data_IF_436608261827
#
_entry.id   IF_436608261827
#
_cell.length_a   1.000
_cell.length_b   1.000
_cell.length_c   1.000
_cell.angle_alpha   90.00
_cell.angle_beta   90.00
_cell.angle_gamma   90.00
#
_symmetry.space_group_name_H-M   'P 1'
#
loop_
_entity.id
_entity.type
_entity.pdbx_description
1 polymer ?
#
# COMPACT_ATOMS: atom_id res chain seq x y z
N UNK A 1 -76.35 -68.20 -21.30
CA UNK A 1 -75.20 -67.70 -22.14
C UNK A 1 -74.56 -66.98 -22.96
N UNK A 2 -73.62 -66.45 -22.85
CA UNK A 2 -72.38 -65.82 -23.46
C UNK A 2 -71.83 -65.03 -22.67
N UNK A 3 -70.58 -65.32 -22.36
CA UNK A 3 -69.51 -64.34 -21.63
C UNK A 3 -69.31 -63.46 -21.41
N UNK A 4 -68.43 -62.79 -20.39
CA UNK A 4 -67.78 -61.89 -20.46
C UNK A 4 -66.54 -62.29 -18.60
N UNK A 5 -65.35 -61.80 -18.95
CA UNK A 5 -64.44 -61.43 -19.31
C UNK A 5 -62.93 -61.56 -18.05
N UNK A 6 -61.71 -61.64 -18.45
CA UNK A 6 -61.18 -62.32 -17.83
C UNK A 6 -60.59 -61.67 -16.50
N UNK A 7 -60.05 -61.69 -16.00
CA UNK A 7 -58.80 -61.46 -14.72
C UNK A 7 -58.57 -61.88 -13.34
N UNK A 8 -56.76 -62.39 -13.85
CA UNK A 8 -55.84 -62.70 -12.68
C UNK A 8 -55.59 -63.51 -11.87
N UNK A 9 -54.43 -63.94 -11.32
CA UNK A 9 -53.95 -64.53 -9.96
C UNK A 9 -52.96 -65.65 -10.87
N UNK A 10 -51.33 -65.61 -10.96
CA UNK A 10 -50.75 -65.64 -10.04
C UNK A 10 -49.52 -65.13 -10.36
N UNK A 11 -48.64 -64.42 -9.51
CA UNK A 11 -47.02 -64.62 -9.32
C UNK A 11 -46.39 -63.92 -8.39
N UNK A 12 -46.36 -64.97 -7.31
CA UNK A 12 -45.18 -64.34 -6.46
C UNK A 12 -43.87 -64.53 -6.48
N UNK A 13 -43.13 -63.88 -5.55
CA UNK A 13 -41.77 -63.75 -5.40
C UNK A 13 -40.77 -62.96 -6.02
N UNK A 14 -40.85 -62.09 -5.74
CA UNK A 14 -39.41 -60.90 -5.41
C UNK A 14 -39.83 -59.51 -4.53
N UNK A 15 -38.83 -59.71 -3.41
CA UNK A 15 -38.65 -58.16 -2.60
C UNK A 15 -39.48 -58.65 -1.19
N UNK A 16 -38.41 -59.69 -0.66
CA UNK A 16 -37.81 -59.24 1.18
C UNK A 16 -37.10 -58.35 1.09
N UNK A 17 -37.10 -58.00 1.80
CA UNK A 17 -36.05 -56.85 2.24
C UNK A 17 -35.31 -55.66 1.53
N UNK A 18 -36.39 -54.69 1.40
CA UNK A 18 -35.42 -53.26 1.52
C UNK A 18 -36.83 -52.37 2.55
N UNK A 19 -37.79 -52.77 2.46
CA UNK A 19 -38.75 -51.32 3.24
C UNK A 19 -38.41 -51.10 4.55
N UNK A 20 -37.88 -51.68 5.07
CA UNK A 20 -37.57 -51.80 7.00
C UNK A 20 -36.72 -50.68 7.16
N UNK A 21 -35.60 -50.12 6.33
CA UNK A 21 -34.80 -48.92 6.83
C UNK A 21 -34.71 -47.82 5.77
N UNK A 22 -35.60 -47.35 4.65
CA UNK A 22 -35.98 -46.65 3.58
C UNK A 22 -37.12 -45.20 4.76
N UNK A 23 -37.33 -45.96 6.00
CA UNK A 23 -38.58 -44.70 6.24
C UNK A 23 -38.77 -43.99 7.58
N UNK A 24 -37.47 -44.53 8.25
CA UNK A 24 -36.97 -44.06 9.79
C UNK A 24 -35.84 -42.63 9.22
N UNK A 25 -35.10 -43.39 8.72
CA UNK A 25 -34.10 -42.08 8.39
C UNK A 25 -33.98 -40.64 6.85
N UNK A 26 -35.29 -40.73 6.93
CA UNK A 26 -35.54 -39.25 5.95
C UNK A 26 -36.28 -38.36 6.77
N UNK A 27 -36.54 -38.30 8.18
CA UNK A 27 -37.70 -37.78 8.83
C UNK A 27 -37.18 -36.40 9.72
N UNK A 28 -35.79 -36.36 9.61
CA UNK A 28 -35.34 -35.51 10.48
C UNK A 28 -33.69 -34.80 10.04
N UNK A 29 -34.23 -34.46 8.81
CA UNK A 29 -33.16 -33.60 8.15
C UNK A 29 -33.56 -32.26 7.68
N UNK A 30 -33.31 -31.15 8.32
CA UNK A 30 -33.89 -29.76 7.80
C UNK A 30 -32.63 -28.94 7.55
N UNK A 31 -32.50 -28.28 6.57
CA UNK A 31 -31.13 -27.62 6.01
C UNK A 31 -32.16 -26.17 6.18
N UNK A 32 -31.21 -25.38 7.24
CA UNK A 32 -31.44 -23.55 6.99
C UNK A 32 -31.05 -23.04 5.89
N UNK A 33 -31.88 -22.42 5.41
CA UNK A 33 -31.56 -21.38 4.20
C UNK A 33 -30.35 -20.48 4.27
N UNK A 34 -29.96 -20.73 3.21
CA UNK A 34 -28.75 -19.49 3.00
C UNK A 34 -29.40 -18.03 2.79
N UNK A 35 -28.97 -17.36 4.55
CA UNK A 35 -29.30 -16.06 3.83
C UNK A 35 -27.78 -15.18 3.26
N UNK A 36 -28.19 -14.79 2.22
CA UNK A 36 -27.00 -13.83 1.29
C UNK A 36 -27.20 -12.80 1.79
N UNK A 37 -26.10 -12.19 2.64
CA UNK A 37 -25.78 -11.01 3.09
C UNK A 37 -24.98 -9.57 1.64
N UNK A 38 -25.78 -9.20 1.32
CA UNK A 38 -25.19 -8.19 0.27
C UNK A 38 -24.36 -6.55 1.02
N UNK A 39 -23.12 -6.78 1.14
CA UNK A 39 -22.25 -5.93 1.38
C UNK A 39 -22.13 -4.80 0.34
N UNK A 40 -22.78 -3.82 0.45
CA UNK A 40 -21.97 -2.58 -1.23
C UNK A 40 -21.93 -1.32 -0.21
N UNK A 41 -20.86 -0.51 -0.92
CA UNK A 41 -20.14 0.63 -0.51
C UNK A 41 -19.84 1.28 -2.05
N UNK A 42 -20.56 2.88 -1.76
CA UNK A 42 -20.15 3.47 -3.01
C UNK A 42 -18.95 4.80 -2.08
N UNK A 43 -18.30 4.36 -1.00
CA UNK A 43 -17.27 5.16 -0.76
C UNK A 43 -15.85 4.90 -1.83
N UNK A 44 -15.22 5.95 -1.68
CA UNK A 44 -13.74 6.34 -2.43
C UNK A 44 -12.86 6.65 -1.83
N UNK A 45 -12.47 6.26 -2.01
CA UNK A 45 -10.54 6.81 -1.39
C UNK A 45 -9.62 7.46 -2.57
N UNK A 46 -9.32 8.21 -3.04
CA UNK A 46 -8.47 9.34 -4.10
C UNK A 46 -7.38 10.07 -3.32
N UNK A 47 -5.67 8.79 -3.39
CA UNK A 47 -5.27 9.94 -2.48
C UNK A 47 -4.22 10.54 -4.12
N UNK A 48 -3.61 11.26 -3.86
CA UNK A 48 -2.28 11.95 -4.22
C UNK A 48 -0.93 12.23 -3.57
N UNK A 49 0.31 11.75 -4.13
CA UNK A 49 1.95 11.61 -3.40
C UNK A 49 2.42 13.12 -4.19
N UNK A 50 3.05 13.82 -3.81
CA UNK A 50 3.84 14.79 -4.34
C UNK A 50 4.89 15.17 -3.72
N UNK A 51 6.30 15.62 -4.32
CA UNK A 51 7.26 16.10 -4.21
C UNK A 51 8.07 17.00 -4.93
N UNK A 52 7.59 18.12 -4.49
CA UNK A 52 7.71 19.69 -5.43
C UNK A 52 9.43 20.22 -5.73
N UNK A 53 10.00 19.93 -4.27
CA UNK A 53 11.33 20.39 -3.94
C UNK A 53 12.02 19.05 -4.74
N UNK A 54 11.57 17.73 -4.72
CA UNK A 54 11.98 17.00 -6.01
C UNK A 54 12.12 16.70 -6.84
N UNK A 55 10.83 17.02 -7.21
CA UNK A 55 10.61 17.06 -9.22
C UNK A 55 9.99 18.03 -9.52
N UNK A 56 9.42 19.37 -8.80
CA UNK A 56 8.84 20.06 -9.10
C UNK A 56 7.03 20.08 -9.37
N UNK A 57 6.70 18.62 -9.74
CA UNK A 57 5.37 18.09 -9.42
C UNK A 57 4.55 18.96 -8.34
N UNK A 58 3.18 19.63 -8.46
CA UNK A 58 2.56 19.81 -7.41
C UNK A 58 1.53 19.23 -7.50
N UNK A 59 0.28 19.42 -6.52
CA UNK A 59 -1.15 18.91 -6.80
C UNK A 59 -1.92 19.02 -8.24
N UNK A 60 -1.48 20.33 -8.26
CA UNK A 60 -2.42 21.03 -9.52
C UNK A 60 -1.96 20.02 -10.57
N UNK A 61 -0.81 19.71 -10.74
CA UNK A 61 -0.58 18.73 -12.07
C UNK A 61 -0.98 18.47 -12.70
N UNK A 62 -1.79 17.40 -13.36
CA UNK A 62 -2.48 16.75 -13.84
C UNK A 62 -1.86 15.35 -14.18
N UNK A 63 -0.42 15.83 -14.92
CA UNK A 63 0.46 14.67 -15.51
C UNK A 63 1.55 14.69 -14.42
N UNK A 64 2.63 13.96 -14.30
CA UNK A 64 3.22 12.61 -13.51
C UNK A 64 2.57 12.00 -12.35
N UNK A 65 2.86 10.99 -13.07
CA UNK A 65 1.55 10.04 -12.36
C UNK A 65 2.19 9.64 -10.54
N UNK A 66 3.49 10.22 -9.99
CA UNK A 66 3.84 10.26 -8.63
C UNK A 66 4.83 8.83 -8.31
N UNK A 67 4.59 7.72 -9.62
CA UNK A 67 5.72 6.57 -9.41
C UNK A 67 6.86 6.23 -9.99
N UNK A 68 7.36 7.64 -10.93
CA UNK A 68 8.66 7.34 -11.42
C UNK A 68 9.32 8.57 -10.31
N UNK A 69 9.37 9.58 -10.24
CA UNK A 69 9.92 10.49 -9.73
C UNK A 69 11.67 10.80 -10.04
N UNK A 70 11.86 9.92 -11.48
CA UNK A 70 12.98 10.34 -12.10
C UNK A 70 13.28 11.45 -13.07
N UNK A 71 12.57 12.85 -13.05
CA UNK A 71 12.91 13.71 -14.02
C UNK A 71 12.29 14.70 -13.54
N UNK A 72 12.76 15.42 -13.83
CA UNK A 72 11.62 17.44 -13.12
C UNK A 72 10.52 17.43 -14.55
N UNK A 73 9.41 18.27 -13.72
CA UNK A 73 8.81 18.99 -14.83
C UNK A 73 9.36 19.58 -15.70
N UNK A 74 8.72 19.45 -16.60
CA UNK A 74 8.74 20.39 -18.49
C UNK A 74 9.18 21.42 -17.76
N UNK A 75 10.55 22.05 -19.07
CA UNK A 75 10.94 23.27 -18.55
C UNK A 75 11.82 23.65 -17.27
N UNK A 76 12.26 22.51 -15.97
CA UNK A 76 12.96 22.58 -15.10
C UNK A 76 13.90 21.55 -14.92
N UNK A 77 14.30 21.34 -16.40
CA UNK A 77 15.16 20.05 -16.36
C UNK A 77 16.12 19.67 -16.08
N UNK A 78 17.04 21.24 -15.89
CA UNK A 78 18.18 21.61 -15.32
C UNK A 78 18.27 22.56 -13.93
N UNK A 79 17.15 22.54 -13.46
CA UNK A 79 16.66 23.62 -12.15
C UNK A 79 17.31 22.76 -10.81
N UNK A 80 18.85 23.60 -10.63
CA UNK A 80 19.49 22.80 -9.47
C UNK A 80 18.97 23.16 -8.03
N UNK A 81 17.51 23.62 -8.21
CA UNK A 81 16.92 24.10 -6.81
C UNK A 81 15.82 22.50 -6.60
N UNK A 82 15.96 21.65 -7.95
CA UNK A 82 15.25 20.17 -7.97
C UNK A 82 16.04 19.10 -7.01
N UNK A 83 15.34 18.53 -6.08
CA UNK A 83 16.46 17.18 -5.82
C UNK A 83 16.70 16.45 -6.89
N UNK A 84 15.90 16.15 -7.82
CA UNK A 84 15.87 15.30 -8.74
C UNK A 84 17.43 15.34 -9.82
N UNK A 85 17.59 16.94 -9.88
CA UNK A 85 18.43 17.72 -10.66
C UNK A 85 20.13 17.36 -9.85
N UNK A 86 20.13 18.00 -8.74
CA UNK A 86 21.00 17.73 -7.48
C UNK A 86 22.07 16.11 -7.63
N UNK A 87 20.62 15.15 -7.34
CA UNK A 87 21.15 14.17 -7.09
C UNK A 87 21.49 13.15 -8.46
N UNK A 88 21.73 13.79 -9.29
CA UNK A 88 22.40 13.33 -10.63
C UNK A 88 23.96 13.41 -10.36
N UNK A 89 24.22 14.41 -9.79
CA UNK A 89 25.95 14.62 -9.36
C UNK A 89 26.32 15.20 -8.14
N UNK A 90 25.86 14.51 -6.95
CA UNK A 90 25.66 14.61 -6.02
C UNK A 90 27.34 14.86 -5.42
N UNK A 91 27.45 15.76 -4.23
CA UNK A 91 28.47 16.00 -3.60
C UNK A 91 28.55 15.39 -1.92
N UNK A 92 29.89 14.66 -1.90
CA UNK A 92 29.89 14.70 -0.36
C UNK A 92 29.57 15.86 0.37
N UNK A 93 28.61 15.10 1.63
CA UNK A 93 28.18 16.51 2.67
C UNK A 93 27.06 17.59 1.79
N UNK A 94 26.66 17.10 0.83
CA UNK A 94 25.48 17.95 0.38
C UNK A 94 24.23 17.41 0.59
N UNK A 95 23.45 18.29 0.68
CA UNK A 95 21.67 17.84 1.58
C UNK A 95 20.80 18.21 0.34
N UNK A 96 20.13 17.03 -0.34
CA UNK A 96 19.38 17.19 -1.32
C UNK A 96 17.69 16.95 -0.81
N UNK A 97 17.02 18.23 -1.55
CA UNK A 97 16.06 18.42 -1.47
C UNK A 97 14.76 17.47 -1.82
N UNK A 98 13.81 17.03 -0.76
CA UNK A 98 12.87 16.37 -0.69
C UNK A 98 11.42 16.57 -0.32
N UNK A 99 10.41 16.13 -0.31
CA UNK A 99 9.47 16.43 0.64
C UNK A 99 8.36 15.85 0.10
N UNK A 100 8.26 14.68 0.69
CA UNK A 100 6.92 13.44 0.18
C UNK A 100 5.87 14.15 1.18
N UNK A 101 4.67 14.57 0.15
CA UNK A 101 3.62 15.44 0.80
C UNK A 101 2.07 14.49 0.08
N UNK A 102 0.70 14.33 0.92
CA UNK A 102 -0.18 13.25 0.56
C UNK A 102 -1.40 14.50 0.23
N UNK A 103 -2.39 14.50 -0.48
CA UNK A 103 -3.29 15.05 -0.64
C UNK A 103 -4.47 14.08 -0.80
N UNK A 104 -5.21 14.25 0.30
CA UNK A 104 -6.73 13.55 -0.35
C UNK A 104 -7.83 14.11 -1.31
N UNK A 105 -7.69 13.47 -2.28
CA UNK A 105 -8.17 14.28 -3.59
C UNK A 105 -9.78 14.35 -4.06
N UNK A 106 -10.09 13.18 -2.68
CA UNK A 106 -11.61 13.53 -2.98
C UNK A 106 -12.75 14.15 -2.94
N UNK A 107 -13.24 14.75 -3.94
CA UNK A 107 -14.68 15.14 -4.09
C UNK A 107 -15.69 15.20 -3.27
N UNK A 108 -16.76 16.33 -2.65
CA UNK A 108 -17.86 15.75 -2.17
C UNK A 108 -18.85 15.22 -2.54
N UNK A 109 -19.44 14.10 -2.27
CA UNK A 109 -20.66 13.29 -2.79
C UNK A 109 -20.25 12.12 -1.93
N UNK A 110 -19.05 11.09 -2.59
CA UNK A 110 -19.06 9.57 -2.26
C UNK A 110 -17.44 9.81 -1.73
N UNK A 111 -16.61 11.01 -1.68
CA UNK A 111 -15.32 10.81 -0.86
C UNK A 111 -15.69 10.74 0.49
N UNK A 112 -14.52 10.57 1.21
CA UNK A 112 -14.33 10.09 2.38
C UNK A 112 -13.02 10.96 2.86
N UNK A 113 -13.17 10.87 3.76
CA UNK A 113 -11.73 11.29 5.05
C UNK A 113 -11.40 10.16 5.23
N UNK A 114 -9.40 10.58 5.06
CA UNK A 114 -8.80 9.18 4.95
C UNK A 114 -7.77 9.49 5.74
N UNK A 115 -7.30 8.50 6.74
CA UNK A 115 -5.99 8.10 7.63
C UNK A 115 -4.56 7.84 6.44
N UNK A 116 -3.81 8.69 6.33
CA UNK A 116 -2.61 8.30 5.12
C UNK A 116 -1.33 8.07 5.96
N UNK A 117 -0.72 6.98 5.01
CA UNK A 117 0.51 6.59 5.73
C UNK A 117 1.53 7.04 4.54
N UNK A 118 2.92 6.95 4.92
CA UNK A 118 3.76 6.75 3.65
C UNK A 118 5.00 5.19 3.95
N UNK A 119 5.26 4.61 3.09
CA UNK A 119 5.46 3.52 3.04
C UNK A 119 7.17 4.24 2.51
N UNK A 120 8.42 3.78 3.10
CA UNK A 120 9.98 4.21 2.46
C UNK A 120 10.09 2.93 2.51
N UNK A 121 10.93 3.13 1.50
CA UNK A 121 11.90 2.07 1.18
C UNK A 121 13.17 2.39 0.84
N UNK A 122 14.41 2.15 1.09
CA UNK A 122 15.80 2.38 0.97
C UNK A 122 16.49 1.58 -0.17
N UNK A 123 17.58 1.91 -1.10
CA UNK A 123 17.82 0.83 -1.52
C UNK A 123 19.54 1.62 -1.67
N UNK A 124 20.66 0.22 -1.75
CA UNK A 124 21.61 0.68 -2.36
C UNK A 124 22.22 -0.18 -3.52
N UNK A 125 23.48 0.47 -4.28
CA UNK A 125 23.54 -0.82 -5.26
C UNK A 125 25.00 -1.19 -5.02
N UNK A 126 25.07 -2.52 -5.57
CA UNK A 126 26.41 -3.28 -5.62
C UNK A 126 26.92 -3.07 -6.63
N UNK A 127 28.10 -3.95 -6.69
CA UNK A 127 29.42 -3.52 -7.64
C UNK A 127 28.69 -4.21 -8.55
N UNK A 128 27.69 -4.74 -8.92
CA UNK A 128 27.37 -5.42 -10.34
C UNK A 128 26.01 -4.22 -10.51
N UNK A 129 25.95 -3.58 -10.06
CA UNK A 129 24.92 -2.24 -10.21
C UNK A 129 23.51 -2.67 -10.14
N UNK A 130 23.36 -3.54 -9.40
CA UNK A 130 21.86 -4.11 -9.25
C UNK A 130 21.29 -3.75 -7.49
N UNK A 131 20.18 -3.13 -7.88
CA UNK A 131 19.51 -1.94 -6.96
C UNK A 131 19.37 -3.23 -5.65
N UNK A 132 20.00 -2.76 -4.40
CA UNK A 132 18.99 -3.64 -3.04
C UNK A 132 18.53 -3.12 -2.18
N UNK A 133 17.66 -3.60 -1.81
CA UNK A 133 16.71 -3.02 -0.59
C UNK A 133 17.29 -3.23 0.63
N UNK A 134 17.75 -2.18 1.60
CA UNK A 134 18.45 -2.30 2.99
C UNK A 134 17.34 -1.73 3.88
N UNK A 135 18.08 -2.06 5.11
CA UNK A 135 17.12 -0.96 6.16
C UNK A 135 17.78 0.41 6.39
N UNK A 136 16.68 1.53 6.97
CA UNK A 136 17.40 2.51 7.15
C UNK A 136 18.69 2.55 7.90
N UNK A 137 18.81 1.29 8.61
CA UNK A 137 19.97 1.61 9.47
C UNK A 137 21.29 1.86 8.39
N UNK A 138 21.21 0.60 7.71
CA UNK A 138 22.30 0.07 7.19
C UNK A 138 22.57 1.18 5.70
N UNK A 139 21.08 1.89 5.56
CA UNK A 139 21.02 3.27 4.36
C UNK A 139 21.95 4.08 4.95
N UNK A 140 21.67 4.64 6.52
CA UNK A 140 22.17 5.78 7.14
C UNK A 140 23.41 5.20 7.62
N UNK A 141 23.91 4.57 8.02
CA UNK A 141 25.30 4.32 8.39
C UNK A 141 26.59 4.40 6.77
N UNK A 142 25.81 3.89 5.75
CA UNK A 142 26.55 3.81 4.71
C UNK A 142 26.46 5.57 4.04
N UNK A 143 25.82 6.59 3.49
CA UNK A 143 25.44 7.65 3.30
C UNK A 143 24.68 8.82 3.87
N UNK A 144 24.57 9.21 4.83
CA UNK A 144 23.86 9.75 5.94
C UNK A 144 24.60 10.30 6.69
N UNK A 145 24.23 11.62 7.05
CA UNK A 145 25.03 12.19 8.35
C UNK A 145 24.80 11.50 9.78
N UNK A 146 24.81 11.79 11.08
CA UNK A 146 25.36 10.64 11.86
C UNK A 146 23.89 11.08 12.54
N UNK A 147 22.63 11.96 12.43
CA UNK A 147 21.65 12.23 12.91
C UNK A 147 20.90 11.54 11.86
N UNK A 148 21.29 11.19 10.85
CA UNK A 148 20.25 10.46 9.81
C UNK A 148 19.46 12.14 9.21
N UNK A 149 17.88 11.41 8.38
CA UNK A 149 17.12 12.21 8.26
C UNK A 149 15.96 12.47 9.12
N UNK A 150 15.72 13.92 9.28
CA UNK A 150 14.79 14.48 9.98
C UNK A 150 13.95 14.59 9.92
N UNK A 151 12.42 13.28 10.64
CA UNK A 151 11.43 13.51 10.29
C UNK A 151 10.40 14.35 10.96
N UNK A 152 9.10 14.60 10.64
CA UNK A 152 8.39 15.49 10.92
C UNK A 152 7.32 14.71 11.86
N UNK A 153 7.28 15.50 13.23
CA UNK A 153 6.54 14.66 14.11
C UNK A 153 5.13 15.10 14.25
N UNK A 154 4.55 15.03 13.53
CA UNK A 154 3.40 14.79 12.49
C UNK A 154 3.19 13.73 11.97
N UNK A 155 4.12 12.61 12.23
CA UNK A 155 4.58 11.30 11.08
C UNK A 155 4.71 10.23 12.36
N UNK A 156 3.50 9.78 12.72
CA UNK A 156 4.38 8.46 13.87
C UNK A 156 4.65 7.60 12.81
N UNK A 157 6.12 6.56 13.40
CA UNK A 157 6.89 6.16 12.69
C UNK A 157 5.93 4.70 13.49
N UNK A 158 5.21 3.66 12.68
CA UNK A 158 4.38 2.51 13.26
C UNK A 158 5.17 1.15 12.55
N UNK A 159 6.34 1.13 12.18
CA UNK A 159 6.93 0.30 11.81
C UNK A 159 6.99 -0.75 12.39
N UNK A 160 7.16 -2.06 11.48
CA UNK A 160 7.77 -3.28 12.49
C UNK A 160 9.48 -3.47 12.79
N UNK A 161 9.79 -4.12 13.70
CA UNK A 161 10.86 -3.96 14.07
C UNK A 161 11.87 -4.69 13.21
N UNK A 162 12.87 -4.23 12.73
CA UNK A 162 14.04 -4.62 11.99
C UNK A 162 13.38 -4.73 11.02
N UNK A 163 12.21 -4.37 9.89
CA UNK A 163 11.63 -4.29 8.64
C UNK A 163 12.41 -3.77 7.48
N UNK A 164 12.76 -3.89 6.26
CA UNK A 164 13.84 -3.40 5.12
C UNK A 164 12.60 -2.09 5.02
N UNK A 165 11.50 -1.98 5.50
CA UNK A 165 10.83 -0.29 5.19
C UNK A 165 10.51 0.39 6.44
N UNK A 166 10.26 1.30 6.18
CA UNK A 166 10.03 2.54 7.47
C UNK A 166 8.20 2.76 7.04
N UNK A 167 7.32 2.51 7.75
CA UNK A 167 5.66 2.77 7.85
C UNK A 167 5.95 4.28 9.06
N UNK A 168 5.04 5.67 8.05
CA UNK A 168 4.95 6.64 8.96
C UNK A 168 3.33 6.73 8.69
N UNK A 169 3.25 6.56 9.93
CA UNK A 169 0.87 7.32 9.91
C UNK A 169 1.11 8.80 9.82
N UNK A 170 0.75 9.66 9.18
CA UNK A 170 0.60 11.12 9.79
C UNK A 170 -0.92 11.28 10.96
N UNK A 171 -0.32 12.00 11.43
CA UNK A 171 -1.08 12.06 13.15
C UNK A 171 -2.77 12.13 12.77
N UNK A 172 -3.09 13.02 12.03
CA UNK A 172 -4.08 13.99 11.81
C UNK A 172 -5.33 13.29 10.80
N UNK A 173 -6.26 12.42 10.70
CA UNK A 173 -7.16 12.29 9.36
C UNK A 173 -7.11 13.35 8.56
N UNK A 174 -6.88 13.33 7.20
CA UNK A 174 -7.28 14.63 5.99
C UNK A 174 -8.92 14.61 5.86
N UNK A 175 -9.37 15.19 5.68
CA UNK A 175 -10.72 16.06 5.19
C UNK A 175 -10.18 16.06 3.65
N UNK A 176 -11.34 16.20 3.06
CA UNK A 176 -11.24 16.60 1.74
C UNK A 176 -10.65 17.34 1.13
N UNK A 177 -9.62 17.21 0.01
CA UNK A 177 -8.83 18.14 -0.58
C UNK A 177 -8.13 18.58 0.69
N UNK A 178 -7.52 17.98 1.82
CA UNK A 178 -6.65 18.50 2.26
C UNK A 178 -5.22 17.76 1.85
N UNK A 179 -4.21 18.41 2.71
CA UNK A 179 -2.73 18.01 2.46
C UNK A 179 -2.16 17.80 3.96
N UNK A 180 -1.26 16.89 3.96
CA UNK A 180 -0.42 16.47 4.74
C UNK A 180 0.86 17.42 5.04
N UNK A 181 1.46 17.90 6.21
CA UNK A 181 2.61 18.35 6.18
C UNK A 181 3.80 17.34 5.29
N UNK A 182 4.90 18.11 4.91
CA UNK A 182 6.39 16.91 4.48
C UNK A 182 6.33 16.05 5.80
N UNK A 183 6.76 14.42 4.78
CA UNK A 183 7.27 13.34 6.13
C UNK A 183 8.61 13.89 6.63
N UNK A 184 9.57 14.69 5.25
CA UNK A 184 10.73 15.45 5.44
C UNK A 184 10.88 16.18 4.47
N UNK A 185 12.16 16.73 4.72
CA UNK A 185 12.78 17.70 4.15
C UNK A 185 13.54 18.04 3.21
N UNK A 186 14.52 16.67 3.80
CA UNK A 186 15.90 17.03 2.84
C UNK A 186 16.60 15.24 3.15
N UNK A 187 17.40 14.94 2.51
CA UNK A 187 18.64 13.81 2.27
C UNK A 187 20.06 14.38 2.93
N UNK A 188 20.06 14.07 4.35
CA UNK A 188 21.66 15.08 4.38
C UNK A 188 22.90 14.08 4.42
N UNK A 189 23.57 13.70 3.28
CA UNK A 189 24.51 13.26 2.84
C UNK A 189 25.83 13.67 3.83
N UNK A 190 26.54 12.05 4.27
CA UNK A 190 27.80 12.25 4.69
C UNK A 190 28.87 12.92 4.33
N UNK A 191 29.86 13.09 4.86
CA UNK A 191 31.49 14.08 4.10
C UNK A 191 32.03 12.67 3.91
N UNK A 192 31.73 11.65 4.74
CA UNK A 192 32.62 10.91 4.44
C UNK A 192 32.49 9.77 3.58
N UNK A 193 31.49 9.95 2.50
CA UNK A 193 31.06 8.93 1.56
C UNK A 193 32.76 9.10 0.57
N UNK A 194 32.96 8.05 0.26
CA UNK A 194 34.03 7.15 -0.27
C UNK A 194 33.39 7.40 -1.94
N UNK A 195 34.64 7.54 -3.07
CA UNK A 195 34.25 6.98 -3.89
C UNK A 195 34.74 5.33 -4.43
N UNK A 196 34.17 4.79 -5.26
CA UNK A 196 34.58 3.29 -5.66
C UNK A 196 36.41 3.67 -6.15
N UNK A 197 37.02 2.00 -6.63
CA UNK A 197 38.22 2.39 -7.78
C UNK A 197 37.93 3.45 -8.45
N UNK A 198 36.78 3.36 -9.31
CA UNK A 198 36.83 4.32 -10.57
C UNK A 198 36.60 5.78 -10.55
N UNK A 199 36.45 6.03 -9.02
CA UNK A 199 36.45 7.21 -8.84
C UNK A 199 34.69 7.64 -9.01
N UNK A 200 33.90 6.47 -8.43
CA UNK A 200 32.51 6.58 -8.84
C UNK A 200 32.08 7.04 -7.43
N UNK A 201 30.99 7.64 -6.81
CA UNK A 201 30.05 7.96 -5.89
C UNK A 201 28.99 6.70 -5.90
N UNK A 202 28.87 6.42 -4.59
CA UNK A 202 27.45 5.23 -4.44
C UNK A 202 26.17 5.87 -5.16
N UNK A 203 25.60 5.05 -5.48
CA UNK A 203 24.20 4.76 -6.15
C UNK A 203 23.05 4.26 -5.08
N UNK A 204 21.96 5.16 -5.20
CA UNK A 204 21.37 5.12 -4.34
C UNK A 204 20.08 5.31 -4.67
N UNK A 205 18.83 4.78 -3.67
CA UNK A 205 17.68 5.03 -4.07
C UNK A 205 16.35 5.49 -2.73
N UNK A 206 15.89 5.95 -2.89
CA UNK A 206 14.62 6.48 -1.77
C UNK A 206 13.33 6.06 -2.06
N UNK A 207 12.74 5.11 -2.45
CA UNK A 207 11.28 5.48 -2.70
C UNK A 207 10.40 5.17 -1.80
N UNK A 208 9.51 6.20 -2.10
CA UNK A 208 8.51 7.06 -1.12
C UNK A 208 6.81 6.59 -1.53
N UNK A 209 6.04 5.79 -1.36
CA UNK A 209 4.78 5.15 -1.43
C UNK A 209 3.69 5.56 -0.49
N UNK A 210 2.42 6.21 -1.17
CA UNK A 210 1.74 7.09 -0.18
C UNK A 210 0.30 5.19 -0.29
N UNK A 211 0.00 5.21 1.15
CA UNK A 211 -1.36 4.70 1.36
C UNK A 211 -2.13 5.26 2.41
N UNK A 212 -3.95 5.19 1.89
CA UNK A 212 -4.76 5.49 2.40
C UNK A 212 -5.84 4.35 3.18
N UNK A 213 -6.57 4.43 4.48
CA UNK A 213 -7.74 3.16 4.97
C UNK A 213 -8.47 4.49 5.20
N UNK A 214 -10.01 4.49 4.83
CA UNK A 214 -11.08 5.24 5.62
C UNK A 214 -10.76 6.04 7.20
N UNK A 215 -11.24 7.25 7.02
CA UNK A 215 -10.82 7.10 8.57
C UNK A 215 -12.39 6.96 9.22
N UNK A 216 -12.95 7.40 10.93
CA UNK A 216 -13.75 7.13 11.32
C UNK A 216 -14.88 5.87 11.56
N UNK A 217 -13.43 4.62 11.49
CA UNK A 217 -14.33 3.19 11.74
C UNK A 217 -14.29 2.83 13.02
N UNK A 218 -14.97 2.75 13.82
CA UNK A 218 -15.45 2.76 15.09
C UNK A 218 -14.59 1.27 15.39
N UNK A 219 -14.02 1.17 16.46
CA UNK A 219 -12.92 0.06 17.24
C UNK A 219 -11.81 0.16 16.60
N UNK A 220 -11.59 0.39 15.11
CA UNK A 220 -10.10 0.50 14.25
C UNK A 220 -9.08 0.95 15.16
N UNK A 221 -8.01 -0.18 15.15
CA UNK A 221 -6.62 0.37 15.47
C UNK A 221 -5.94 0.46 14.06
N UNK A 222 -6.02 1.98 13.90
CA UNK A 222 -5.87 2.73 12.69
C UNK A 222 -4.11 2.08 11.79
N UNK A 223 -3.32 2.34 13.41
CA UNK A 223 -1.74 1.84 13.40
C UNK A 223 -1.78 0.51 12.41
N UNK A 224 -2.32 -0.78 13.70
CA UNK A 224 -2.46 -2.11 12.87
C UNK A 224 -3.07 -2.09 11.90
N UNK A 225 -4.06 -1.85 11.43
CA UNK A 225 -4.94 -2.16 10.19
C UNK A 225 -4.10 -1.23 8.80
N UNK A 226 -3.38 -0.57 9.08
CA UNK A 226 -2.16 0.47 8.18
C UNK A 226 -0.97 -0.52 7.87
N UNK A 227 -0.44 -0.66 9.03
CA UNK A 227 0.44 -2.13 8.66
C UNK A 227 -0.40 -3.42 7.74
N UNK A 228 -0.70 -3.71 8.28
CA UNK A 228 -1.88 -4.65 7.57
C UNK A 228 -2.02 -4.78 6.37
N UNK A 229 -2.64 -3.93 6.06
CA UNK A 229 -2.76 -3.13 4.80
C UNK A 229 -2.09 -3.05 3.91
N UNK A 230 -0.56 -2.02 4.06
CA UNK A 230 0.78 -2.04 3.55
C UNK A 230 1.34 -3.20 3.21
N UNK A 231 1.67 -4.16 4.38
CA UNK A 231 2.33 -5.22 4.15
C UNK A 231 1.42 -6.38 3.19
N UNK A 232 0.52 -5.95 2.91
CA UNK A 232 -0.50 -6.86 2.09
C UNK A 232 -0.09 -6.81 0.23
N UNK A 233 0.37 -5.75 0.52
CA UNK A 233 0.23 -4.88 -1.08
C UNK A 233 1.70 -4.43 -1.22
#
# INVERSE_FOLDING_TARGET
>A
MKKKRAGLVLTSLLIIAVIAVGLTLALLSTSTGTKTNAFSSNKNIDIQLREDQWDGYTFDNKEGDSTTGEEAIEGRETDMTLGVNQAKAYLPGQVIPKNPTVKNNNEKGNGVKTNVALKVSYYLYNAQNEEIQVTYEAFKDGLLTEDGIEFDEKWDNISIENSLTQIFLYNKTLDLNEETTALFSAVPLSKNIEANEKGELPKFNIKVQAYAIQADVDGMNIAAEMVKFINAN
#
